data_IF_176943414316
#
_entry.id   IF_176943414316
#
_cell.length_a   1.000
_cell.length_b   1.000
_cell.length_c   1.000
_cell.angle_alpha   90.00
_cell.angle_beta   90.00
_cell.angle_gamma   90.00
#
_symmetry.space_group_name_H-M   'P 1'
#
loop_
_entity.id
_entity.type
_entity.pdbx_description
1 polymer ?
#
# COMPACT_ATOMS: atom_id res chain seq x y z
N UNK A 1 6.60 -14.04 7.40
CA UNK A 1 6.46 -14.35 5.87
C UNK A 1 6.84 -15.47 5.42
N UNK A 2 6.49 -15.85 4.60
CA UNK A 2 7.21 -17.24 3.92
C UNK A 2 7.65 -17.02 2.64
N UNK A 3 8.83 -18.03 2.12
CA UNK A 3 9.73 -17.97 0.95
C UNK A 3 8.94 -17.62 -0.27
N UNK A 4 7.76 -18.44 -1.06
CA UNK A 4 7.05 -18.02 -1.76
C UNK A 4 5.74 -17.68 -1.52
N UNK A 5 5.96 -16.14 -1.39
CA UNK A 5 4.81 -15.48 -1.50
C UNK A 5 4.39 -14.82 -3.06
N UNK A 6 2.96 -15.15 -3.09
CA UNK A 6 2.16 -14.23 -4.25
C UNK A 6 1.90 -13.21 -4.44
N UNK A 7 1.72 -12.36 -4.91
CA UNK A 7 1.05 -10.93 -4.52
C UNK A 7 0.27 -10.81 -5.97
N UNK A 8 -0.76 -11.13 -6.13
CA UNK A 8 -1.67 -11.01 -7.36
C UNK A 8 -2.77 -9.53 -7.41
N UNK A 9 -2.53 -8.82 -8.29
CA UNK A 9 -2.95 -7.64 -7.85
C UNK A 9 -4.68 -7.37 -8.05
N UNK A 10 -5.51 -7.00 -7.58
CA UNK A 10 -6.60 -7.45 -7.67
C UNK A 10 -7.83 -5.72 -7.61
N UNK A 11 -7.69 -5.04 -8.43
CA UNK A 11 -8.17 -3.89 -8.63
C UNK A 11 -9.88 -4.16 -9.72
N UNK A 12 -10.44 -3.40 -9.23
CA UNK A 12 -12.06 -3.34 -9.83
C UNK A 12 -12.42 -2.23 -9.25
N UNK A 13 -13.16 -1.32 -10.41
CA UNK A 13 -13.43 -0.08 -10.35
C UNK A 13 -15.37 -0.51 -10.15
N UNK A 14 -16.07 0.08 -9.19
CA UNK A 14 -17.83 0.10 -9.32
C UNK A 14 -18.53 -0.15 -9.96
N UNK A 15 -17.89 0.01 -11.20
CA UNK A 15 -18.24 -0.33 -12.82
C UNK A 15 -18.15 -1.81 -13.37
N UNK A 16 -17.50 -2.86 -12.64
CA UNK A 16 -17.29 -4.25 -13.12
C UNK A 16 -18.23 -4.88 -12.18
N UNK A 17 -19.04 -5.81 -13.05
CA UNK A 17 -20.06 -6.93 -12.33
C UNK A 17 -19.74 -8.14 -11.84
N UNK A 18 -20.54 -8.38 -11.39
CA UNK A 18 -20.52 -9.99 -10.47
C UNK A 18 -18.75 -10.09 -9.80
N UNK A 19 -18.34 -9.09 -9.18
CA UNK A 19 -16.56 -9.40 -8.13
C UNK A 19 -17.54 -10.48 -7.80
N UNK A 20 -16.08 -11.68 -7.78
CA UNK A 20 -16.18 -12.33 -6.75
C UNK A 20 -16.77 -13.90 -7.51
N UNK A 21 -18.02 -13.65 -8.42
CA UNK A 21 -19.18 -14.85 -8.12
C UNK A 21 -18.82 -16.26 -9.10
N UNK A 22 -17.51 -15.84 -9.53
CA UNK A 22 -16.59 -17.17 -9.80
C UNK A 22 -15.90 -17.73 -8.77
N UNK A 23 -15.81 -17.51 -7.93
CA UNK A 23 -14.88 -17.61 -6.47
C UNK A 23 -14.77 -19.04 -5.79
N UNK A 24 -14.40 -20.50 -6.27
CA UNK A 24 -14.53 -21.49 -5.54
C UNK A 24 -13.10 -21.83 -4.80
N UNK A 25 -13.31 -21.86 -3.47
CA UNK A 25 -12.43 -22.44 -2.35
C UNK A 25 -11.57 -23.64 -2.94
N UNK A 26 -12.33 -24.66 -3.66
CA UNK A 26 -11.68 -25.82 -3.51
C UNK A 26 -10.85 -25.33 -5.18
N UNK A 27 -11.01 -24.95 -6.44
CA UNK A 27 -10.37 -24.18 -7.14
C UNK A 27 -8.92 -23.16 -6.65
N UNK A 28 -9.12 -22.41 -5.95
CA UNK A 28 -8.19 -21.67 -5.52
C UNK A 28 -7.29 -22.28 -4.20
N UNK A 29 -7.64 -23.28 -3.42
CA UNK A 29 -6.93 -24.44 -2.84
C UNK A 29 -6.16 -25.25 -3.52
N UNK A 30 -6.07 -25.95 -4.62
CA UNK A 30 -5.90 -26.00 -5.60
C UNK A 30 -4.95 -25.23 -6.55
N UNK A 31 -4.95 -24.48 -7.01
CA UNK A 31 -4.10 -23.68 -7.92
C UNK A 31 -2.93 -23.06 -7.20
N UNK A 32 -3.06 -22.67 -5.47
CA UNK A 32 -2.38 -22.29 -4.70
C UNK A 32 -1.36 -23.82 -4.22
N UNK A 33 -1.61 -25.18 -4.14
CA UNK A 33 -1.13 -26.06 -3.88
C UNK A 33 0.06 -26.24 -5.13
N UNK A 34 -0.50 -26.15 -6.63
CA UNK A 34 0.06 -26.64 -7.90
C UNK A 34 1.27 -25.62 -7.80
N UNK A 35 0.66 -24.36 -7.64
CA UNK A 35 1.76 -23.03 -7.38
C UNK A 35 2.91 -23.24 -6.39
N UNK A 36 2.93 -24.58 -5.16
CA UNK A 36 3.52 -24.25 -4.17
C UNK A 36 3.63 -23.06 -3.56
N UNK A 37 3.01 -22.37 -3.76
CA UNK A 37 2.34 -20.88 -2.32
C UNK A 37 2.51 -21.27 -1.45
N UNK A 38 3.22 -20.80 -0.37
CA UNK A 38 3.08 -20.33 0.87
C UNK A 38 2.77 -19.34 1.65
N UNK A 39 2.58 -18.01 0.90
CA UNK A 39 2.15 -16.76 1.63
C UNK A 39 1.34 -16.25 0.51
N UNK A 40 0.13 -15.89 0.50
CA UNK A 40 -0.62 -14.78 -0.76
C UNK A 40 -1.38 -13.60 0.26
N UNK A 41 -1.19 -12.58 -0.70
CA UNK A 41 -1.45 -11.42 -0.23
C UNK A 41 -3.18 -10.93 -1.19
N UNK A 42 -4.23 -10.85 -0.01
CA UNK A 42 -5.43 -10.80 0.21
C UNK A 42 -5.81 -9.58 0.04
N UNK A 43 -6.52 -9.30 -0.45
CA UNK A 43 -7.18 -7.52 -0.69
C UNK A 43 -8.23 -7.36 0.40
N UNK A 44 -8.39 -6.04 0.90
CA UNK A 44 -9.84 -5.72 2.01
C UNK A 44 -9.57 -4.84 1.12
N UNK A 45 -9.10 -3.92 0.28
CA UNK A 45 -9.82 -2.76 -0.39
C UNK A 45 -8.20 -2.50 -1.72
N UNK A 46 -8.52 -2.08 -3.13
CA UNK A 46 -7.81 -1.72 -3.75
C UNK A 46 -7.82 0.30 -3.91
N UNK A 47 -7.38 0.19 -4.84
CA UNK A 47 -6.69 1.78 -4.72
C UNK A 47 -8.36 2.79 -5.41
N UNK A 48 -9.19 1.92 -5.78
CA UNK A 48 -10.50 1.76 -6.39
C UNK A 48 -11.46 2.57 -5.32
N UNK A 49 -11.47 2.02 -3.76
CA UNK A 49 -11.54 2.49 -2.48
C UNK A 49 -12.67 1.60 -2.31
N UNK A 50 -13.04 0.66 -2.85
CA UNK A 50 -14.02 -0.14 -2.85
C UNK A 50 -13.75 -1.41 -1.46
N UNK A 51 -14.41 -2.03 -0.55
CA UNK A 51 -13.89 -3.35 0.35
C UNK A 51 -14.33 -4.28 -0.36
N UNK A 52 -13.79 -5.38 -0.37
CA UNK A 52 -13.97 -6.90 -0.57
C UNK A 52 -14.05 -8.01 0.41
N UNK A 53 -14.70 -6.87 1.31
CA UNK A 53 -15.90 -7.67 2.45
C UNK A 53 -16.76 -6.88 3.07
N UNK A 54 -17.63 -7.03 3.72
CA UNK A 54 -18.81 -6.47 4.68
C UNK A 54 -18.08 -5.75 5.45
N UNK A 55 -18.14 -4.38 5.49
CA UNK A 55 -17.35 -3.71 5.90
C UNK A 55 -18.30 -2.06 7.00
N UNK A 56 -17.98 -1.48 8.49
CA UNK A 56 -18.29 -0.89 8.86
C UNK A 56 -17.38 0.75 8.39
N UNK A 57 -16.08 0.67 8.76
CA UNK A 57 -15.08 1.36 8.70
C UNK A 57 -14.98 1.89 7.17
N UNK A 58 -15.79 1.14 5.67
CA UNK A 58 -15.55 1.53 4.52
C UNK A 58 -17.19 1.05 3.94
N UNK A 59 -17.37 0.87 2.35
CA UNK A 59 -18.08 0.12 1.55
C UNK A 59 -17.94 -0.64 0.87
N UNK A 60 -18.94 -1.57 1.13
CA UNK A 60 -18.37 -2.93 -0.03
C UNK A 60 -18.83 -2.78 -1.42
N UNK A 61 -17.61 -3.28 -2.14
CA UNK A 61 -18.04 -3.47 -3.42
C UNK A 61 -19.50 -3.63 -4.01
N UNK A 62 -19.97 -2.74 -4.53
CA UNK A 62 -21.53 -2.70 -5.04
C UNK A 62 -21.84 -3.78 -5.79
N UNK A 63 -20.93 -4.64 -6.90
CA UNK A 63 -21.18 -5.54 -7.42
C UNK A 63 -20.23 -7.23 -6.10
N UNK A 64 -20.15 -7.23 -4.98
CA UNK A 64 -19.81 -7.83 -4.44
C UNK A 64 -20.86 -8.37 -3.41
N UNK A 65 -21.53 -9.61 -3.39
CA UNK A 65 -22.83 -9.80 -2.47
C UNK A 65 -22.23 -10.87 -1.21
N UNK A 66 -20.71 -11.27 -0.97
CA UNK A 66 -20.59 -11.66 0.06
C UNK A 66 -19.23 -11.62 0.46
N UNK A 67 -18.83 -11.83 1.29
CA UNK A 67 -17.12 -11.61 2.09
C UNK A 67 -16.05 -12.24 1.54
N UNK A 68 -15.80 -12.07 0.74
CA UNK A 68 -14.51 -12.53 -0.60
C UNK A 68 -13.27 -12.78 0.38
N UNK A 69 -12.35 -11.25 1.01
CA UNK A 69 -11.65 -11.63 1.84
C UNK A 69 -11.52 -12.96 3.22
N UNK A 70 -12.76 -13.11 4.09
CA UNK A 70 -12.92 -13.85 4.75
C UNK A 70 -12.96 -15.04 3.78
N UNK A 71 -13.77 -15.37 2.66
CA UNK A 71 -13.77 -16.66 2.17
C UNK A 71 -12.22 -17.32 1.68
N UNK A 72 -11.60 -15.98 1.08
CA UNK A 72 -9.99 -16.86 0.81
C UNK A 72 -8.81 -16.69 2.07
N UNK A 73 -9.26 -15.98 2.80
CA UNK A 73 -8.50 -15.62 4.24
C UNK A 73 -8.55 -17.71 4.65
N UNK A 74 -10.05 -18.10 4.76
CA UNK A 74 -10.39 -19.54 5.10
C UNK A 74 -9.47 -20.70 4.21
N UNK A 75 -9.78 -20.17 3.19
CA UNK A 75 -9.59 -21.42 2.02
C UNK A 75 -7.96 -21.70 2.30
N UNK A 76 -7.31 -20.61 2.11
CA UNK A 76 -6.26 -20.50 2.14
C UNK A 76 -5.02 -21.31 3.90
N UNK A 77 -5.70 -20.46 4.53
CA UNK A 77 -5.65 -21.40 6.11
C UNK A 77 -5.65 -22.74 6.11
N UNK A 78 -7.17 -23.46 5.65
CA UNK A 78 -7.07 -24.66 5.27
C UNK A 78 -6.31 -25.51 4.90
N UNK A 79 -5.47 -25.03 3.92
CA UNK A 79 -4.32 -25.76 3.07
C UNK A 79 -2.89 -25.29 3.83
N UNK A 80 -2.62 -24.23 4.96
CA UNK A 80 -1.69 -23.87 5.69
C UNK A 80 -0.55 -22.57 4.76
N UNK A 81 -1.75 -21.69 4.08
CA UNK A 81 -0.88 -20.87 3.12
C UNK A 81 -1.24 -19.44 4.13
N UNK A 82 -0.69 -18.91 4.25
CA UNK A 82 -0.27 -17.54 5.07
C UNK A 82 -0.98 -15.96 4.17
N UNK A 83 -1.38 -15.13 4.64
CA UNK A 83 -2.60 -14.27 4.41
C UNK A 83 -2.36 -13.14 4.96
N UNK A 84 -1.67 -12.19 5.12
CA UNK A 84 -1.18 -11.12 4.63
C UNK A 84 -2.23 -10.64 3.88
N UNK A 85 -2.65 -9.27 4.62
CA UNK A 85 -3.61 -8.49 4.27
C UNK A 85 -3.67 -6.92 3.38
N UNK A 86 -3.85 -6.83 2.41
CA UNK A 86 -3.19 -5.87 1.38
C UNK A 86 -4.79 -4.85 2.03
N UNK A 87 -4.12 -3.37 1.83
CA UNK A 87 -4.99 -2.23 1.61
C UNK A 87 -4.31 -1.17 0.97
N UNK A 88 -4.38 -0.70 -0.20
CA UNK A 88 -4.32 1.12 -1.13
C UNK A 88 -4.15 1.91 0.03
N UNK A 89 -2.98 2.20 0.88
CA UNK A 89 -3.00 3.45 1.73
C UNK A 89 -2.93 4.49 1.37
N UNK A 90 -1.99 4.82 0.25
CA UNK A 90 -1.91 6.29 -0.88
C UNK A 90 -2.50 6.94 -1.35
N UNK A 91 -3.96 5.56 -1.87
CA UNK A 91 -4.65 5.69 -2.86
C UNK A 91 -6.29 5.68 -2.27
N UNK A 92 -7.32 6.16 -2.81
CA UNK A 92 -8.16 6.08 -2.69
C UNK A 92 -9.21 6.80 -3.32
N UNK A 93 -9.71 6.26 -5.12
CA UNK A 93 -10.44 7.14 -5.46
C UNK A 93 -11.57 7.32 -5.38
N UNK A 94 -12.30 6.45 -4.48
CA UNK A 94 -13.56 6.81 -3.48
C UNK A 94 -13.82 8.10 -2.91
N UNK A 95 -12.56 7.85 -2.20
CA UNK A 95 -12.73 9.00 -0.94
C UNK A 95 -11.53 10.37 -1.43
N UNK A 96 -10.81 10.56 -2.75
CA UNK A 96 -10.52 11.35 -3.34
C UNK A 96 -11.68 11.99 -4.18
N UNK A 97 -12.40 10.99 -4.61
CA UNK A 97 -14.28 11.90 -5.35
C UNK A 97 -14.54 12.80 -4.55
N UNK A 98 -15.00 12.19 -2.95
CA UNK A 98 -15.53 12.62 -2.18
C UNK A 98 -15.02 13.97 -1.48
N UNK A 99 -13.91 14.03 -1.35
CA UNK A 99 -12.98 14.88 -0.80
C UNK A 99 -11.54 15.53 -1.55
N UNK A 100 -11.94 16.19 -2.48
CA UNK A 100 -10.90 16.82 -3.76
C UNK A 100 -9.79 17.64 -2.95
N UNK A 101 -10.63 18.52 -1.77
CA UNK A 101 -9.55 19.20 -0.89
C UNK A 101 -8.46 18.01 0.10
N UNK A 102 -9.19 16.96 -0.26
CA UNK A 102 -7.38 16.12 0.41
C UNK A 102 -6.36 15.09 -0.05
N UNK A 103 -6.41 15.64 -1.69
CA UNK A 103 -5.63 15.48 -2.86
C UNK A 103 -4.59 15.88 -2.12
N UNK A 104 -3.59 15.26 -2.41
CA UNK A 104 -1.80 15.34 -1.95
C UNK A 104 -1.73 16.37 -3.46
N UNK A 105 -1.23 17.46 -2.83
CA UNK A 105 -0.70 18.99 -4.38
C UNK A 105 0.83 19.29 -4.55
N UNK A 106 1.69 18.34 -5.23
CA UNK A 106 3.32 19.07 -5.41
C UNK A 106 3.62 19.90 -6.17
N UNK A 107 4.34 19.85 -6.62
CA UNK A 107 4.26 20.97 -7.85
C UNK A 107 3.72 21.34 -8.76
N UNK A 108 3.15 19.95 -9.38
CA UNK A 108 1.87 19.85 -10.22
C UNK A 108 0.63 19.74 -9.94
N UNK A 109 -0.32 20.95 -10.36
CA UNK A 109 -1.91 20.50 -10.22
C UNK A 109 -2.34 19.00 -10.40
N UNK A 110 -3.01 18.75 -9.18
CA UNK A 110 -3.63 17.27 -9.31
C UNK A 110 -4.46 17.70 -8.88
N UNK A 111 -5.67 17.23 -10.52
CA UNK A 111 -7.29 17.51 -10.53
C UNK A 111 -7.73 16.16 -11.12
N UNK A 112 -8.77 15.83 -11.09
CA UNK A 112 -9.50 14.89 -11.98
C UNK A 112 -9.65 15.07 -13.51
N UNK A 113 -8.86 16.19 -13.63
CA UNK A 113 -8.61 16.09 -14.98
C UNK A 113 -7.66 15.24 -15.64
N UNK A 114 -6.63 14.80 -15.02
CA UNK A 114 -5.68 14.18 -15.06
C UNK A 114 -6.22 12.70 -14.76
N UNK A 115 -6.17 12.05 -15.92
CA UNK A 115 -6.41 10.73 -15.75
C UNK A 115 -5.34 9.60 -14.65
N UNK A 116 -5.94 8.58 -14.36
CA UNK A 116 -5.35 7.86 -13.04
C UNK A 116 -5.84 7.99 -11.74
N UNK A 117 -5.41 7.31 -11.05
CA UNK A 117 -5.58 7.42 -9.27
C UNK A 117 -4.81 8.58 -8.90
N UNK A 118 -5.51 8.92 -8.11
CA UNK A 118 -5.80 9.78 -7.06
C UNK A 118 -5.08 9.84 -5.69
N UNK A 119 -3.29 10.46 -5.31
CA UNK A 119 -3.23 10.16 -3.59
C UNK A 119 -3.74 11.27 -3.19
N UNK A 120 -3.86 10.50 -1.83
CA UNK A 120 -4.35 11.37 -1.09
C UNK A 120 -3.22 12.00 0.47
N UNK A 121 -3.46 12.80 0.90
CA UNK A 121 -2.54 13.37 1.69
C UNK A 121 -3.06 13.04 2.88
N UNK A 122 -1.72 12.34 3.88
CA UNK A 122 -1.55 11.89 5.23
C UNK A 122 -2.00 12.96 6.37
N UNK A 123 -1.95 14.22 5.85
CA UNK A 123 -1.85 15.32 6.56
C UNK A 123 -3.60 15.69 6.96
N UNK A 124 -4.26 15.04 6.35
CA UNK A 124 -6.03 15.22 6.36
C UNK A 124 -6.68 14.48 7.09
N UNK A 125 -7.96 14.40 6.93
CA UNK A 125 -8.79 13.61 7.97
C UNK A 125 -9.22 11.82 7.52
N UNK A 126 -8.37 11.56 5.90
CA UNK A 126 -8.23 11.10 5.58
C UNK A 126 -7.40 9.56 6.23
N UNK A 127 -6.54 10.14 6.99
CA UNK A 127 -5.47 9.05 7.80
C UNK A 127 -6.37 8.32 9.15
N UNK A 128 -7.39 9.11 9.50
CA UNK A 128 -8.13 8.58 10.92
C UNK A 128 -9.21 7.30 9.72
N UNK A 129 -9.84 7.55 8.27
CA UNK A 129 -10.43 6.48 7.79
C UNK A 129 -9.73 4.97 7.57
N UNK A 130 -8.50 5.30 7.14
CA UNK A 130 -7.47 4.59 6.57
C UNK A 130 -7.02 3.66 7.85
N UNK A 131 -7.10 4.42 9.48
CA UNK A 131 -6.77 4.01 10.53
C UNK A 131 -7.77 2.73 10.90
N UNK A 132 -8.72 3.43 10.89
CA UNK A 132 -10.32 2.90 10.88
C UNK A 132 -10.52 1.27 10.27
N UNK A 133 -10.19 1.57 8.97
CA UNK A 133 -10.23 0.51 7.79
C UNK A 133 -8.82 -0.87 8.11
N UNK A 134 -7.72 -0.25 8.79
CA UNK A 134 -6.96 -1.33 9.06
C UNK A 134 -7.41 -1.77 10.37
N UNK A 135 -7.62 -1.47 11.01
CA UNK A 135 -8.27 -2.12 12.59
C UNK A 135 -9.44 -2.51 12.65
N UNK A 136 -10.49 -2.49 11.83
CA UNK A 136 -11.47 -3.58 10.80
C UNK A 136 -11.16 -4.62 10.37
N UNK A 137 -10.13 -4.33 9.58
CA UNK A 137 -9.25 -5.67 8.86
C UNK A 137 -8.45 -6.68 10.18
N UNK A 138 -7.87 -5.98 10.87
CA UNK A 138 -7.06 -6.72 12.14
C UNK A 138 -8.10 -7.11 12.88
N UNK A 139 -9.21 -6.54 13.48
CA UNK A 139 -10.07 -7.37 14.13
C UNK A 139 -10.99 -8.35 13.93
N UNK A 140 -11.51 -8.03 12.69
CA UNK A 140 -12.18 -9.07 11.93
C UNK A 140 -12.07 -10.08 11.73
N UNK A 141 -10.50 -10.53 11.27
CA UNK A 141 -10.06 -11.40 10.47
C UNK A 141 -8.73 -11.86 11.29
N UNK A 142 -9.00 -13.31 10.90
CA UNK A 142 -7.45 -14.08 11.46
C UNK A 142 -5.80 -13.86 10.47
N UNK A 143 -5.95 -12.44 9.78
CA UNK A 143 -5.12 -12.46 9.08
C UNK A 143 -3.39 -12.15 9.43
N UNK A 144 -2.27 -12.92 8.71
CA UNK A 144 -0.58 -12.79 9.09
C UNK A 144 -0.27 -12.02 8.80
N UNK A 145 -0.66 -10.67 8.74
CA UNK A 145 0.29 -8.95 8.70
C UNK A 145 -1.02 -8.43 7.61
N UNK A 146 -0.23 -6.95 7.46
CA UNK A 146 -0.79 -6.02 7.16
C UNK A 146 0.33 -5.31 6.15
N UNK A 147 -0.20 -5.22 4.44
CA UNK A 147 -0.04 -4.37 3.67
C UNK A 147 -0.14 -3.36 2.95
N UNK A 148 0.58 -2.45 3.19
CA UNK A 148 -0.19 -1.07 3.01
C UNK A 148 0.97 -0.13 1.77
N UNK A 149 0.06 -0.11 0.61
CA UNK A 149 0.48 0.15 -0.95
C UNK A 149 0.34 1.56 -0.75
N UNK A 150 1.46 1.98 -1.90
CA UNK A 150 1.88 3.30 -2.82
C UNK A 150 1.83 4.11 -1.63
N UNK A 151 2.71 4.41 -0.52
CA UNK A 151 2.76 5.35 0.29
C UNK A 151 4.74 5.98 0.65
N UNK A 152 5.04 6.99 0.43
CA UNK A 152 6.41 7.51 0.74
C UNK A 152 6.32 8.82 1.23
N UNK A 153 7.27 9.06 1.43
CA UNK A 153 7.59 10.88 1.74
C UNK A 153 7.28 11.56 0.27
N UNK A 154 6.26 12.60 0.39
CA UNK A 154 5.82 13.02 -0.59
C UNK A 154 5.88 14.33 -0.16
N UNK A 155 6.17 15.25 -0.73
CA UNK A 155 6.21 16.64 -0.57
C UNK A 155 4.49 17.07 -1.27
N UNK A 156 3.97 17.82 -0.13
CA UNK A 156 2.66 18.75 -0.29
C UNK A 156 2.08 19.85 0.15
N UNK A 157 1.36 20.68 -0.98
CA UNK A 157 0.92 21.65 -0.60
C UNK A 157 -0.44 22.09 -0.78
N UNK A 158 -1.06 20.64 -0.31
CA UNK A 158 -2.69 20.75 0.35
C UNK A 158 -3.11 21.79 1.28
N UNK A 159 -4.01 22.40 1.30
CA UNK A 159 -4.71 23.45 2.31
C UNK A 159 -4.23 23.08 3.84
N UNK A 160 -4.27 21.68 3.86
CA UNK A 160 -4.10 21.22 5.42
C UNK A 160 -2.58 21.35 5.91
N UNK A 161 -1.71 21.06 4.82
CA UNK A 161 -0.10 21.30 4.74
C UNK A 161 0.58 22.40 4.80
N UNK A 162 -0.43 23.74 3.88
CA UNK A 162 -0.17 24.89 4.02
C UNK A 162 -0.18 25.04 5.48
N UNK A 163 -1.67 25.49 5.85
CA UNK A 163 -2.16 25.53 7.38
C UNK A 163 -1.27 25.27 8.45
N UNK A 164 -0.76 24.11 8.21
CA UNK A 164 0.62 23.53 9.31
C UNK A 164 1.65 24.13 8.55
N UNK A 165 1.90 24.33 8.23
CA UNK A 165 3.41 25.35 7.74
C UNK A 165 3.17 26.71 8.49
N UNK A 166 2.19 27.04 7.66
CA UNK A 166 1.79 28.45 8.48
C UNK A 166 1.96 28.61 10.13
N UNK A 167 1.22 27.48 10.37
CA UNK A 167 0.83 27.86 12.00
C UNK A 167 2.36 27.20 12.67
N UNK A 168 3.28 26.23 12.15
CA UNK A 168 4.83 26.38 12.55
C UNK A 168 5.58 27.51 12.28
N UNK A 169 5.23 28.64 11.55
CA UNK A 169 6.03 29.91 11.34
C UNK A 169 7.14 29.16 10.66
N UNK A 170 6.50 28.16 9.46
CA UNK A 170 7.58 28.11 8.13
C UNK A 170 6.86 28.43 7.09
N UNK A 171 7.44 28.53 5.96
CA UNK A 171 7.84 28.85 4.62
C UNK A 171 7.28 28.05 3.58
N UNK A 172 5.98 28.28 3.32
CA UNK A 172 5.57 26.88 2.07
C UNK A 172 6.09 27.15 1.05
N UNK A 173 7.16 28.35 0.45
CA UNK A 173 7.56 28.50 -0.46
C UNK A 173 9.12 27.75 -0.50
N UNK A 174 9.50 27.61 0.75
CA UNK A 174 10.74 27.03 1.31
C UNK A 174 10.56 25.65 1.23
N UNK A 175 11.23 24.45 -0.23
CA UNK A 175 11.21 23.10 -0.34
C UNK A 175 12.24 22.74 0.48
N UNK A 176 12.96 23.22 1.77
CA UNK A 176 13.47 22.62 2.60
C UNK A 176 12.27 22.32 4.13
N UNK A 177 11.57 23.35 3.88
CA UNK A 177 10.49 23.28 5.11
C UNK A 177 9.13 22.14 4.40
N UNK A 178 8.52 21.98 3.79
CA UNK A 178 8.06 21.73 2.63
C UNK A 178 8.53 19.92 2.98
N UNK A 179 9.69 19.86 2.71
CA UNK A 179 10.11 18.64 2.69
C UNK A 179 9.99 18.00 4.05
N UNK A 180 10.26 19.35 5.29
CA UNK A 180 10.76 18.61 6.60
C UNK A 180 8.85 18.49 6.97
N UNK A 181 8.06 18.81 6.69
CA UNK A 181 6.72 18.50 6.75
C UNK A 181 6.44 17.10 6.46
N UNK A 182 6.66 16.67 5.08
CA UNK A 182 6.69 15.77 4.09
C UNK A 182 7.03 14.14 5.13
N UNK A 183 8.23 14.55 6.17
CA UNK A 183 8.69 13.26 6.67
C UNK A 183 8.36 13.07 7.90
N UNK A 184 7.44 14.74 8.31
CA UNK A 184 7.10 14.19 9.60
C UNK A 184 5.17 13.95 9.46
N UNK A 185 5.06 13.83 8.23
CA UNK A 185 3.25 13.64 8.22
C UNK A 185 3.59 12.03 7.71
N UNK A 186 5.04 11.73 6.96
CA UNK A 186 4.75 10.50 6.83
C UNK A 186 5.28 9.51 7.95
N UNK A 187 6.08 9.86 9.04
CA UNK A 187 6.28 9.60 10.65
C UNK A 187 5.02 9.25 11.10
N UNK A 188 4.10 10.28 11.54
CA UNK A 188 2.78 10.08 11.45
C UNK A 188 2.30 9.09 11.35
N UNK A 189 1.66 9.13 10.17
CA UNK A 189 1.24 7.88 9.45
C UNK A 189 1.95 6.88 9.66
N UNK A 190 2.88 6.67 9.64
CA UNK A 190 3.50 5.01 10.33
C UNK A 190 3.32 4.53 11.28
N UNK A 191 3.85 5.71 12.13
CA UNK A 191 2.98 5.52 13.63
C UNK A 191 2.05 4.92 14.03
N UNK A 192 1.10 6.08 12.94
CA UNK A 192 -0.33 5.63 13.48
C UNK A 192 -0.95 4.44 12.79
N UNK A 193 -1.03 3.99 11.87
CA UNK A 193 -1.24 2.41 10.92
C UNK A 193 -0.05 1.44 12.20
N UNK A 194 0.83 1.25 12.68
CA UNK A 194 1.40 0.71 13.11
C UNK A 194 0.32 0.39 14.20
N UNK A 195 0.13 1.61 15.30
CA UNK A 195 -0.65 1.08 16.22
C UNK A 195 -1.94 0.81 16.06
N UNK A 196 -2.29 1.44 15.16
CA UNK A 196 -3.73 0.57 14.50
C UNK A 196 -4.06 -0.70 14.63
N UNK A 197 -2.49 -1.89 14.09
CA UNK A 197 -2.51 -2.68 14.24
C UNK A 197 -2.48 -3.77 15.30
N UNK A 198 -1.22 -2.94 15.93
CA UNK A 198 -0.88 -3.59 17.29
C UNK A 198 -1.69 -3.53 18.56
N UNK A 199 -2.27 -2.59 18.12
CA UNK A 199 -3.64 -2.27 19.63
C UNK A 199 -4.20 -3.50 19.58
N UNK A 200 -4.13 -4.56 18.56
CA UNK A 200 -5.45 -5.70 18.74
C UNK A 200 -4.44 -6.74 18.27
N UNK A 201 -3.32 -6.65 17.41
CA UNK A 201 -2.15 -7.67 17.49
C UNK A 201 -1.15 -7.54 17.41
N UNK A 202 -0.72 -7.59 18.69
CA UNK A 202 0.78 -7.06 19.27
C UNK A 202 1.95 -7.71 18.19
N UNK A 203 2.82 -7.55 17.71
CA UNK A 203 4.04 -7.93 17.09
C UNK A 203 3.42 -9.05 15.57
N UNK A 204 1.98 -8.52 15.49
CA UNK A 204 1.85 -8.80 13.71
C UNK A 204 2.29 -7.70 13.08
N UNK A 205 2.96 -8.61 11.79
CA UNK A 205 3.82 -7.87 10.77
C UNK A 205 3.05 -6.75 9.87
N UNK A 206 3.35 -5.89 9.60
CA UNK A 206 3.16 -4.53 9.29
C UNK A 206 3.98 -3.96 7.58
N UNK A 207 3.67 -4.11 6.83
CA UNK A 207 4.49 -3.91 5.36
C UNK A 207 4.31 -2.47 5.12
N UNK A 208 5.29 -1.59 4.61
CA UNK A 208 4.77 -0.14 3.75
C UNK A 208 5.97 -0.91 2.69
N UNK A 209 4.65 -0.49 1.30
CA UNK A 209 5.31 -0.87 0.12
C UNK A 209 5.54 1.10 -0.69
N UNK A 210 6.68 1.47 -0.39
CA UNK A 210 7.18 2.85 -0.75
C UNK A 210 8.17 3.08 -2.18
N UNK A 211 8.27 1.44 -2.60
CA UNK A 211 9.06 1.62 -3.84
C UNK A 211 10.95 1.95 -3.48
N UNK A 212 10.80 2.92 -2.44
CA UNK A 212 12.54 2.87 -2.42
C UNK A 212 12.83 2.93 -1.02
N UNK A 213 13.95 2.70 -0.50
CA UNK A 213 14.02 3.13 1.10
C UNK A 213 15.98 4.10 0.67
N UNK A 214 15.56 5.91 0.89
CA UNK A 214 16.61 6.24 0.31
C UNK A 214 17.42 5.94 1.38
N UNK A 215 18.81 5.74 1.30
CA UNK A 215 19.78 5.75 2.43
C UNK A 215 20.21 6.20 3.14
N UNK A 216 19.68 6.57 4.26
CA UNK A 216 20.18 7.31 5.27
C UNK A 216 19.30 7.90 6.42
N UNK A 217 17.82 7.20 6.27
CA UNK A 217 16.55 7.70 6.78
C UNK A 217 16.64 6.80 8.21
N UNK A 218 16.78 7.03 9.27
CA UNK A 218 16.62 6.33 10.65
C UNK A 218 15.62 6.50 10.53
N UNK A 219 14.26 6.93 11.00
CA UNK A 219 12.97 6.97 10.70
C UNK A 219 12.69 5.69 10.09
N UNK A 220 13.29 5.25 9.03
CA UNK A 220 12.99 4.23 8.44
C UNK A 220 12.72 3.03 8.76
N UNK A 221 14.26 2.91 9.37
CA UNK A 221 15.00 1.22 10.36
C UNK A 221 14.09 1.12 11.58
N UNK A 222 13.53 2.55 12.32
CA UNK A 222 13.29 2.17 13.94
C UNK A 222 11.83 1.84 13.88
N UNK A 223 11.01 2.47 12.94
CA UNK A 223 9.67 2.62 13.30
C UNK A 223 9.01 1.80 12.21
N UNK A 224 9.68 1.39 11.07
CA UNK A 224 8.62 0.13 10.24
C UNK A 224 9.80 -0.84 10.12
N UNK A 225 9.07 -2.41 10.56
CA UNK A 225 9.73 -3.63 10.73
C UNK A 225 9.33 -3.77 8.90
N UNK A 226 10.05 -3.30 7.87
CA UNK A 226 10.17 -3.41 6.51
C UNK A 226 10.62 -5.02 6.11
N UNK A 227 9.65 -5.68 5.54
CA UNK A 227 10.50 -6.92 5.54
C UNK A 227 10.34 -6.25 3.49
N UNK A 228 10.69 -5.53 3.32
CA UNK A 228 11.52 -5.63 1.80
C UNK A 228 12.56 -6.22 1.87
N UNK A 229 13.13 -7.46 1.17
CA UNK A 229 13.76 -8.27 1.51
C UNK A 229 15.28 -7.61 0.76
N UNK A 230 15.03 -6.18 0.17
CA UNK A 230 16.54 -5.41 -0.07
C UNK A 230 16.79 -4.55 0.89
N UNK A 231 16.58 -4.41 1.90
CA UNK A 231 16.82 -2.99 2.40
C UNK A 231 17.32 -3.07 3.90
N UNK A 232 17.77 -4.40 4.46
CA UNK A 232 18.62 -4.15 5.45
C UNK A 232 19.99 -5.27 5.16
N UNK A 233 21.25 -4.36 4.37
CA UNK A 233 22.01 -4.94 4.76
C UNK A 233 22.95 -3.89 5.62
N UNK A 234 23.23 -4.13 6.86
CA UNK A 234 24.23 -2.91 7.87
C UNK A 234 25.61 -2.22 6.69
N UNK A 235 25.42 -0.88 7.16
CA UNK A 235 27.02 -0.29 6.34
C UNK A 235 27.77 -0.99 7.79
N UNK A 236 28.71 -2.26 6.80
CA UNK A 236 29.72 -2.29 7.61
C UNK A 236 30.78 -2.10 5.76
N UNK A 237 31.58 -1.37 6.35
CA UNK A 237 32.82 -0.87 4.78
C UNK A 237 32.94 -2.18 4.52
N UNK A 238 32.79 -2.64 3.07
CA UNK A 238 33.28 -2.93 2.99
C UNK A 238 33.48 -3.25 0.90
N UNK A 239 34.04 -2.50 0.38
CA UNK A 239 34.41 -2.57 -1.21
C UNK A 239 34.01 -3.76 -1.78
N UNK A 240 32.96 -4.08 -2.13
CA UNK A 240 32.74 -5.36 -2.86
C UNK A 240 32.65 -5.20 -4.11
N UNK A 241 33.35 -5.30 -4.88
CA UNK A 241 33.29 -5.49 -6.73
C UNK A 241 31.60 -6.51 -7.02
N UNK A 242 31.34 -5.47 -7.82
CA UNK A 242 29.88 -6.19 -8.16
C UNK A 242 30.47 -7.41 -9.42
N UNK A 243 29.92 -8.53 -9.20
CA UNK A 243 29.63 -9.39 -10.22
C UNK A 243 28.96 -9.17 -11.24
N UNK A 244 28.40 -8.09 -11.51
CA UNK A 244 27.42 -7.92 -12.32
C UNK A 244 27.37 -7.17 -13.73
N UNK A 245 27.79 -8.46 -14.93
CA UNK A 245 28.23 -7.31 -15.74
C UNK A 245 27.04 -6.94 -16.60
N UNK A 246 26.37 -5.64 -16.86
CA UNK A 246 25.51 -5.84 -17.64
C UNK A 246 25.90 -6.25 -19.14
N UNK A 247 24.89 -7.17 -19.49
CA UNK A 247 24.74 -7.15 -21.28
C UNK A 247 24.52 -6.64 -22.16
N UNK A 248 25.90 -5.97 -22.60
CA UNK A 248 25.63 -5.09 -24.02
C UNK A 248 24.41 -5.42 -24.89
N UNK A 249 23.12 -5.02 -25.38
CA UNK A 249 22.44 -5.18 -25.86
C UNK A 249 23.05 -5.58 -27.75
N UNK A 250 22.41 -6.08 -28.64
CA UNK A 250 23.47 -6.50 -29.54
C UNK A 250 22.53 -5.42 -30.75
N UNK A 251 23.62 -4.73 -31.42
CA UNK A 251 23.42 -3.60 -32.13
C UNK A 251 21.92 -4.24 -33.44
N UNK A 252 21.33 -3.19 -33.50
CA UNK A 252 20.00 -3.09 -34.48
C UNK A 252 20.70 -3.42 -35.43
N UNK A 253 20.67 -4.12 -36.55
CA UNK A 253 20.33 -4.40 -37.99
C UNK A 253 18.52 -3.67 -38.77
N UNK A 254 18.82 -2.91 -38.74
CA UNK A 254 17.32 -2.34 -39.41
C UNK A 254 17.41 -2.88 -40.99
N UNK A 255 16.47 -2.97 -41.22
CA UNK A 255 15.81 -3.81 -42.61
C UNK A 255 15.06 -4.61 -42.55
N UNK A 256 13.32 -5.42 -42.17
CA UNK A 256 12.67 -5.74 -43.46
C UNK A 256 11.40 -5.26 -42.62
N UNK A 257 10.51 -4.93 -43.35
CA UNK A 257 9.25 -4.79 -44.25
C UNK A 257 9.21 -3.81 -45.03
N UNK A 258 9.24 -4.58 -46.55
CA UNK A 258 8.10 -4.21 -47.66
C UNK A 258 7.15 -4.85 -47.54
#
# INVERSE_FOLDING_TARGET
>A
MRFRQVHLDFHTSESIPNVGSEFSPVQFQEQLRRGHVDSITLFSKCHHGWAYHPSVANQIHPHLSFDLLGAQIEAAHAINVKTPVYLSAGLDEKEARRHPEWLRQDTHVHSFLTPGFHALCMNTPYLDILCAQIEEAVTRYNCDGIFLDILSVSDCRCRACLDTLIADGKDPENPADVRALAEDVYANYARRANAAVHKHKPGLPVFHNGGHITQGDAIWCTSIRILSWKACLPAAGATTTSPYRPATPPHSDSNIWA
#
